data_IF_077397993220
#
_entry.id   IF_077397993220
#
_cell.length_a   1.000
_cell.length_b   1.000
_cell.length_c   1.000
_cell.angle_alpha   90.00
_cell.angle_beta   90.00
_cell.angle_gamma   90.00
#
_symmetry.space_group_name_H-M   'P 1'
#
loop_
_entity.id
_entity.type
_entity.pdbx_description
1 polymer ?
#
# COMPACT_ATOMS: atom_id res chain seq x y z
N UNK A 1 -2.19 17.37 13.13
CA UNK A 1 -3.13 18.01 12.43
C UNK A 1 -2.99 18.93 11.11
N UNK A 2 -1.61 19.70 11.72
CA UNK A 2 -1.10 20.94 10.80
C UNK A 2 -1.10 20.70 9.53
N UNK A 3 0.38 19.41 9.62
CA UNK A 3 0.46 19.36 8.26
C UNK A 3 -0.24 18.47 7.34
N UNK A 4 -1.25 17.42 8.15
CA UNK A 4 -2.40 16.68 7.22
C UNK A 4 -3.14 18.42 6.60
N UNK A 5 -3.40 19.30 7.08
CA UNK A 5 -4.49 21.03 6.76
C UNK A 5 -3.66 21.26 5.84
N UNK A 6 -2.16 21.51 6.10
CA UNK A 6 -0.37 21.85 4.86
C UNK A 6 -0.63 21.20 3.59
N UNK A 7 -0.64 20.11 3.49
CA UNK A 7 -0.85 19.11 2.68
C UNK A 7 -2.06 19.65 1.97
N UNK A 8 -3.81 18.83 2.14
CA UNK A 8 -4.83 19.21 1.95
C UNK A 8 -5.47 20.32 1.06
N UNK A 9 -4.42 21.58 1.83
CA UNK A 9 -4.50 23.43 1.31
C UNK A 9 -3.82 23.01 0.19
N UNK A 10 -2.55 22.94 0.23
CA UNK A 10 -1.89 23.02 -1.21
C UNK A 10 -2.06 22.02 -2.38
N UNK A 11 -3.05 21.25 -1.92
CA UNK A 11 -3.24 20.01 -3.63
C UNK A 11 -4.59 20.38 -3.68
N UNK A 12 -5.91 21.43 -3.07
CA UNK A 12 -7.07 21.85 -2.77
C UNK A 12 -7.38 22.31 -4.49
N UNK A 13 -6.29 22.73 -5.05
CA UNK A 13 -6.59 23.44 -6.12
C UNK A 13 -6.36 22.29 -7.67
N UNK A 14 -5.78 21.13 -7.02
CA UNK A 14 -5.18 19.84 -8.08
C UNK A 14 -6.61 19.65 -9.02
N UNK A 15 -6.51 19.59 -10.22
CA UNK A 15 -7.83 19.28 -11.11
C UNK A 15 -7.14 18.10 -11.00
N UNK A 16 -8.41 16.92 -11.92
CA UNK A 16 -8.21 15.44 -12.57
C UNK A 16 -6.58 15.49 -13.40
N UNK A 17 -6.62 16.31 -14.19
CA UNK A 17 -5.46 16.40 -14.60
C UNK A 17 -4.21 16.20 -14.27
N UNK A 18 -3.96 16.69 -13.38
CA UNK A 18 -2.64 16.29 -11.87
C UNK A 18 -2.71 15.17 -11.15
N UNK A 19 -3.76 15.11 -10.87
CA UNK A 19 -4.27 13.63 -9.88
C UNK A 19 -3.85 12.49 -10.81
N UNK A 20 -3.94 12.34 -11.95
CA UNK A 20 -3.87 11.62 -13.07
C UNK A 20 -2.43 10.81 -13.25
N UNK A 21 -2.16 11.84 -13.21
CA UNK A 21 -0.47 11.33 -13.03
C UNK A 21 0.31 11.08 -11.99
N UNK A 22 -0.60 11.07 -10.54
CA UNK A 22 0.11 10.09 -9.60
C UNK A 22 0.00 8.88 -9.70
N UNK A 23 0.79 8.13 -9.21
CA UNK A 23 1.18 6.38 -8.70
C UNK A 23 1.04 6.56 -7.36
N UNK A 24 -0.12 5.72 -6.79
CA UNK A 24 -0.71 5.50 -5.74
C UNK A 24 -0.30 4.61 -5.31
N UNK A 25 0.68 3.97 -4.31
CA UNK A 25 1.90 2.77 -3.92
C UNK A 25 0.91 2.43 -2.48
N UNK A 26 1.05 1.25 -1.93
CA UNK A 26 0.74 1.00 -0.19
C UNK A 26 1.35 -0.62 -0.07
N UNK A 27 1.51 -0.73 0.87
CA UNK A 27 1.60 -2.73 1.46
C UNK A 27 -0.10 -2.65 2.26
N UNK A 28 -0.32 -3.86 1.43
CA UNK A 28 -1.61 -4.08 2.42
C UNK A 28 -1.49 -5.84 2.41
N UNK A 29 -2.44 -6.06 3.23
CA UNK A 29 -2.07 -7.64 3.84
C UNK A 29 -3.56 -8.38 3.55
N UNK A 30 -3.62 -9.31 3.07
CA UNK A 30 -4.97 -10.27 2.61
C UNK A 30 -5.15 -11.94 3.20
N UNK A 31 -6.13 -11.88 4.38
CA UNK A 31 -6.12 -13.27 4.61
C UNK A 31 -7.40 -13.84 3.76
N UNK A 32 -6.38 -15.01 3.21
CA UNK A 32 -7.61 -15.74 2.25
C UNK A 32 -8.62 -16.79 3.30
N UNK A 33 -7.95 -17.23 4.08
CA UNK A 33 -8.80 -18.46 5.15
C UNK A 33 -8.77 -17.28 6.19
N UNK A 34 -9.71 -17.53 7.24
CA UNK A 34 -9.97 -17.07 8.10
C UNK A 34 -10.12 -15.52 8.24
N UNK A 35 -10.46 -15.29 9.54
CA UNK A 35 -10.50 -13.26 10.12
C UNK A 35 -9.61 -13.16 10.81
N UNK A 36 -8.84 -11.79 10.43
CA UNK A 36 -8.12 -11.08 11.57
C UNK A 36 -8.72 -10.94 12.95
N UNK A 37 -10.61 -10.17 12.57
CA UNK A 37 -11.21 -10.13 13.87
C UNK A 37 -11.30 -11.30 14.95
N UNK A 38 -10.84 -12.58 15.13
CA UNK A 38 -12.07 -13.43 15.52
C UNK A 38 -12.82 -13.62 15.16
N UNK A 39 -13.34 -15.05 15.08
CA UNK A 39 -15.19 -15.59 15.12
C UNK A 39 -16.03 -15.26 16.24
N UNK A 40 -16.90 -14.95 15.94
CA UNK A 40 -17.74 -15.44 17.83
C UNK A 40 -18.52 -16.37 17.57
N UNK A 41 -17.65 -17.39 18.41
CA UNK A 41 -17.96 -18.72 18.96
C UNK A 41 -18.56 -18.97 20.41
N UNK A 42 -20.04 -19.24 19.99
CA UNK A 42 -20.74 -19.88 21.22
C UNK A 42 -20.06 -21.29 21.67
N UNK A 43 -19.48 -21.41 22.91
CA UNK A 43 -19.01 -22.95 23.48
C UNK A 43 -19.20 -22.80 24.49
N UNK A 44 -18.67 -24.40 25.64
CA UNK A 44 -18.13 -24.34 27.07
C UNK A 44 -16.77 -23.75 27.69
N UNK A 45 -17.27 -23.86 28.94
CA UNK A 45 -15.97 -23.49 29.48
C UNK A 45 -14.76 -24.48 29.64
N UNK A 46 -13.47 -24.03 28.88
CA UNK A 46 -12.00 -25.04 28.27
C UNK A 46 -11.94 -25.26 26.84
N UNK A 47 -13.10 -25.27 26.12
CA UNK A 47 -13.36 -25.76 24.38
C UNK A 47 -12.87 -24.64 23.73
N UNK A 48 -11.66 -23.99 24.63
CA UNK A 48 -11.22 -23.02 23.41
C UNK A 48 -10.12 -23.52 22.27
N UNK A 49 -9.19 -24.39 22.75
CA UNK A 49 -8.26 -24.85 21.24
C UNK A 49 -9.36 -25.99 21.31
N UNK A 50 -10.45 -27.17 21.23
CA UNK A 50 -10.86 -27.44 20.29
C UNK A 50 -11.21 -27.07 18.53
N UNK A 51 -10.74 -28.25 17.96
CA UNK A 51 -10.70 -27.88 16.41
C UNK A 51 -12.38 -27.37 16.03
N UNK A 52 -12.89 -27.62 16.55
CA UNK A 52 -14.67 -26.98 16.25
C UNK A 52 -14.88 -25.46 16.64
N UNK A 53 -14.23 -24.70 17.34
CA UNK A 53 -14.05 -23.91 17.81
C UNK A 53 -12.41 -23.08 16.81
N UNK A 54 -11.86 -23.51 16.24
CA UNK A 54 -10.07 -23.03 15.72
C UNK A 54 -10.40 -22.96 14.23
N UNK A 55 -10.32 -22.04 13.35
CA UNK A 55 -10.07 -21.95 12.15
C UNK A 55 -8.89 -21.32 12.06
N UNK A 56 -8.43 -22.42 11.20
CA UNK A 56 -6.78 -22.31 10.57
C UNK A 56 -6.61 -20.62 9.49
N UNK A 57 -5.67 -19.26 9.69
CA UNK A 57 -5.63 -18.58 9.11
C UNK A 57 -4.59 -18.45 7.63
N UNK A 58 -4.35 -18.24 6.58
CA UNK A 58 -4.22 -18.30 5.65
C UNK A 58 -4.05 -17.07 5.01
N UNK A 59 -2.64 -16.82 4.77
CA UNK A 59 -2.76 -15.33 4.23
C UNK A 59 -1.61 -15.25 2.73
N UNK A 60 -2.50 -13.99 2.06
CA UNK A 60 -1.57 -13.76 0.71
C UNK A 60 -0.38 -13.36 0.85
N UNK A 61 0.69 -13.83 0.66
CA UNK A 61 1.96 -12.59 0.37
C UNK A 61 2.44 -12.73 -1.01
N UNK A 62 2.56 -11.75 -1.44
CA UNK A 62 2.65 -11.50 -2.99
C UNK A 62 4.48 -10.56 -2.47
N UNK A 63 4.53 -10.27 -0.98
CA UNK A 63 5.90 -9.90 -0.57
C UNK A 63 6.33 -10.59 0.71
N UNK A 64 7.20 -12.13 0.76
CA UNK A 64 7.04 -12.91 1.14
C UNK A 64 8.09 -12.56 2.81
N UNK A 65 8.23 -10.71 2.84
CA UNK A 65 8.95 -11.26 4.24
C UNK A 65 8.47 -9.47 4.55
N UNK A 66 9.06 -9.22 6.08
CA UNK A 66 8.60 -7.92 6.04
C UNK A 66 9.60 -7.03 5.36
N UNK A 67 8.87 -6.31 4.41
CA UNK A 67 9.61 -5.25 3.72
C UNK A 67 10.65 -4.69 4.24
N UNK A 68 11.88 -4.87 4.13
CA UNK A 68 12.63 -3.94 4.50
C UNK A 68 13.28 -3.07 3.24
N UNK A 69 13.94 -2.37 3.59
CA UNK A 69 14.29 -1.35 2.27
C UNK A 69 15.27 -1.88 1.19
N UNK A 70 16.06 -2.96 1.49
CA UNK A 70 16.41 -3.50 0.57
C UNK A 70 15.39 -4.34 -0.84
N UNK A 71 14.45 -5.59 -0.15
CA UNK A 71 13.38 -5.91 -0.85
C UNK A 71 12.72 -4.72 -1.42
N UNK A 72 12.39 -3.87 -0.45
CA UNK A 72 11.94 -2.47 -1.43
C UNK A 72 12.03 -2.09 -2.84
N UNK A 73 13.53 -1.49 -2.20
CA UNK A 73 14.44 -0.82 -3.71
C UNK A 73 14.37 -2.12 -4.71
N UNK A 74 14.53 -3.35 -4.54
CA UNK A 74 14.61 -4.60 -5.45
C UNK A 74 13.12 -4.70 -6.50
N UNK A 75 11.95 -4.47 -5.43
CA UNK A 75 10.98 -4.30 -5.83
C UNK A 75 10.33 -3.26 -7.22
N UNK A 76 11.17 -1.87 -6.42
CA UNK A 76 10.94 -0.85 -7.26
C UNK A 76 12.01 -0.78 -8.44
N UNK A 77 12.51 -1.52 -8.60
CA UNK A 77 13.74 -1.57 -9.50
C UNK A 77 13.65 -2.69 -10.76
N UNK A 78 13.02 -3.60 -9.98
CA UNK A 78 12.31 -4.80 -11.06
C UNK A 78 11.38 -4.44 -11.52
N UNK A 79 10.36 -4.00 -10.76
CA UNK A 79 8.73 -3.95 -10.98
C UNK A 79 8.32 -2.69 -11.39
N UNK A 80 8.76 -1.72 -10.85
CA UNK A 80 8.26 -0.21 -10.70
C UNK A 80 8.83 0.74 -12.32
N UNK A 81 10.60 0.50 -12.38
CA UNK A 81 10.76 1.35 -13.26
C UNK A 81 10.74 0.88 -14.41
N UNK A 82 10.54 -0.10 -15.41
CA UNK A 82 10.16 -0.80 -16.47
C UNK A 82 8.84 0.00 -17.13
N UNK A 83 7.96 -0.75 -15.37
CA UNK A 83 6.39 -0.02 -15.82
C UNK A 83 6.40 1.68 -16.14
N UNK A 84 7.20 2.29 -15.57
CA UNK A 84 6.95 3.52 -15.37
C UNK A 84 7.78 4.37 -16.44
N UNK A 85 8.78 3.63 -16.80
CA UNK A 85 9.32 4.72 -18.26
C UNK A 85 8.61 3.92 -18.97
N UNK A 86 7.59 2.92 -19.15
CA UNK A 86 7.16 2.77 -20.47
C UNK A 86 6.31 3.47 -20.38
N UNK A 87 5.52 3.75 -19.31
CA UNK A 87 4.33 4.97 -19.32
C UNK A 87 4.38 6.42 -19.42
N UNK A 88 5.86 6.56 -18.98
CA UNK A 88 6.40 7.92 -19.69
C UNK A 88 6.61 8.26 -21.09
N UNK A 89 7.08 6.97 -21.89
CA UNK A 89 7.31 7.44 -23.03
C UNK A 89 5.76 7.55 -23.68
N UNK A 90 4.99 6.25 -23.60
CA UNK A 90 3.50 6.32 -24.19
C UNK A 90 2.65 7.23 -23.67
N UNK A 91 2.55 8.33 -22.30
CA UNK A 91 1.97 9.47 -22.11
C UNK A 91 2.53 10.60 -22.33
N UNK A 92 3.65 10.88 -22.89
CA UNK A 92 4.65 12.03 -23.00
C UNK A 92 4.84 12.70 -22.17
N UNK A 93 4.93 12.19 -20.72
CA UNK A 93 4.83 12.62 -19.29
C UNK A 93 5.50 12.59 -18.11
N UNK A 94 5.53 13.20 -17.08
CA UNK A 94 6.26 12.68 -16.28
C UNK A 94 4.92 11.80 -14.76
N UNK A 95 5.22 10.81 -13.74
CA UNK A 95 3.94 10.65 -13.10
C UNK A 95 4.99 11.08 -11.62
N UNK A 96 3.97 11.29 -10.72
CA UNK A 96 4.32 11.15 -9.31
C UNK A 96 4.18 10.08 -8.04
N UNK A 97 5.33 9.77 -7.94
CA UNK A 97 5.42 8.07 -7.20
C UNK A 97 4.19 8.10 -5.49
N UNK A 98 3.79 8.04 -4.99
CA UNK A 98 3.23 8.62 -3.65
C UNK A 98 3.34 7.11 -3.50
N UNK A 99 4.21 7.20 -2.24
CA UNK A 99 4.82 6.54 -0.87
C UNK A 99 4.42 7.00 0.66
N UNK A 100 4.24 6.28 1.65
CA UNK A 100 4.13 7.18 2.63
C UNK A 100 4.95 6.95 3.42
N UNK A 101 5.36 7.18 4.97
CA UNK A 101 6.33 7.67 5.80
C UNK A 101 7.38 6.93 6.31
N UNK A 102 7.22 5.12 5.92
CA UNK A 102 7.47 4.13 6.74
C UNK A 102 9.41 4.55 6.70
N UNK A 103 9.69 3.71 7.60
CA UNK A 103 11.15 3.52 7.64
C UNK A 103 11.92 2.91 6.02
N UNK A 104 11.31 1.93 5.71
CA UNK A 104 11.78 1.65 4.53
C UNK A 104 11.73 2.46 3.29
N UNK A 105 11.14 3.33 3.27
CA UNK A 105 11.25 4.32 2.08
C UNK A 105 11.54 5.51 2.42
N UNK A 106 11.84 5.88 3.32
CA UNK A 106 12.53 6.99 3.86
C UNK A 106 13.99 6.84 4.42
N UNK A 107 14.19 5.57 4.55
CA UNK A 107 15.66 5.41 5.27
C UNK A 107 16.44 5.92 4.07
N UNK A 108 17.99 5.78 4.39
CA UNK A 108 19.37 6.97 3.62
C UNK A 108 19.44 6.21 2.21
N UNK A 109 19.70 4.72 2.44
CA UNK A 109 19.78 4.04 1.27
C UNK A 109 18.63 4.01 0.14
N UNK A 110 17.57 4.21 0.47
CA UNK A 110 16.33 4.54 -0.72
C UNK A 110 16.16 5.37 -1.03
N UNK A 111 16.17 6.94 -0.24
CA UNK A 111 16.51 8.16 -0.57
C UNK A 111 17.61 8.72 -1.74
N UNK A 112 18.66 7.98 -1.50
CA UNK A 112 20.17 8.67 -2.11
C UNK A 112 19.38 7.59 -3.76
N UNK A 113 18.86 5.98 -3.25
CA UNK A 113 18.62 5.70 -4.49
C UNK A 113 17.50 6.46 -5.56
N UNK A 114 16.60 6.22 -5.06
CA UNK A 114 15.72 7.31 -5.98
C UNK A 114 15.66 8.49 -6.34
N UNK A 115 16.92 9.31 -5.68
CA UNK A 115 17.43 10.35 -6.31
C UNK A 115 18.49 10.11 -7.48
N UNK A 116 18.86 8.63 -7.55
CA UNK A 116 19.25 8.64 -9.12
C UNK A 116 18.42 7.86 -10.05
N UNK A 117 17.26 8.21 -9.53
CA UNK A 117 16.44 7.55 -11.25
C UNK A 117 15.51 8.81 -11.44
N UNK A 118 16.24 9.37 -12.95
CA UNK A 118 15.31 10.57 -13.22
C UNK A 118 13.89 10.19 -13.55
N UNK A 119 13.21 8.94 -13.71
CA UNK A 119 11.83 8.04 -13.63
C UNK A 119 11.18 8.65 -12.50
N UNK A 120 11.81 8.79 -11.21
CA UNK A 120 10.73 9.16 -9.85
C UNK A 120 10.96 10.07 -9.45
N UNK A 121 9.99 10.97 -9.59
CA UNK A 121 9.54 12.36 -9.18
C UNK A 121 8.40 11.63 -7.54
N UNK A 122 8.65 12.80 -6.36
CA UNK A 122 7.40 12.50 -5.11
C UNK A 122 6.95 13.53 -5.12
N UNK A 123 6.25 13.56 -3.87
CA UNK A 123 5.65 14.65 -3.62
C UNK A 123 6.36 15.32 -2.92
N UNK A 124 6.49 16.90 -2.21
CA UNK A 124 6.85 17.97 -0.97
C UNK A 124 7.36 17.33 0.12
N UNK A 125 6.07 16.31 0.33
CA UNK A 125 6.24 15.62 1.64
C UNK A 125 4.45 14.80 1.39
N UNK A 126 4.50 14.06 2.79
CA UNK A 126 3.42 13.20 2.63
C UNK A 126 3.32 13.38 4.07
N UNK A 127 1.89 13.59 4.38
CA UNK A 127 1.50 13.83 5.98
C UNK A 127 1.45 12.37 6.55
N UNK A 128 2.37 12.14 8.19
CA UNK A 128 2.15 10.61 8.65
C UNK A 128 0.78 10.42 8.80
N UNK A 129 0.48 9.35 8.98
CA UNK A 129 -0.72 8.66 9.68
C UNK A 129 -1.82 9.62 8.95
N UNK A 130 -2.06 9.41 7.31
CA UNK A 130 -2.80 9.73 6.50
C UNK A 130 -3.37 8.56 5.51
N UNK A 131 -4.05 7.25 5.84
CA UNK A 131 -4.23 6.53 5.02
C UNK A 131 -5.67 6.92 4.36
N UNK A 132 -6.38 7.99 4.97
CA UNK A 132 -7.70 8.44 4.49
C UNK A 132 -7.13 9.40 3.09
N UNK A 133 -6.10 9.98 3.02
CA UNK A 133 -5.81 11.04 1.62
C UNK A 133 -4.85 9.52 0.85
N UNK A 134 -5.05 8.45 1.04
CA UNK A 134 -4.54 7.45 0.38
C UNK A 134 -6.06 6.53 -1.00
N UNK A 135 -6.00 6.91 -1.73
CA UNK A 135 -6.83 6.42 -2.55
C UNK A 135 -6.78 4.29 -2.93
N UNK A 136 -5.79 3.91 -2.71
CA UNK A 136 -5.35 2.51 -3.10
C UNK A 136 -6.02 1.74 -1.69
N UNK A 137 -6.40 2.69 -0.62
CA UNK A 137 -6.86 1.86 0.41
C UNK A 137 -8.15 1.48 0.45
N UNK A 138 -9.04 2.53 -0.90
CA UNK A 138 -10.88 2.05 -1.22
C UNK A 138 -10.50 0.88 -1.67
N UNK A 139 -9.76 0.82 -2.68
CA UNK A 139 -8.88 -0.47 -4.05
C UNK A 139 -8.59 -1.72 -3.11
N UNK A 140 -8.35 -1.76 -2.05
CA UNK A 140 -7.87 -2.73 -1.38
C UNK A 140 -9.10 -3.33 -0.47
N UNK A 141 -9.93 -2.34 0.24
CA UNK A 141 -11.70 -2.44 0.51
C UNK A 141 -12.21 -3.34 -0.33
N UNK A 142 -12.07 -2.66 -1.55
CA UNK A 142 -12.92 -3.34 -2.13
C UNK A 142 -12.14 -4.99 -2.68
N UNK A 143 -11.23 -5.28 -3.06
CA UNK A 143 -10.59 -6.78 -3.25
C UNK A 143 -10.81 -7.26 -1.99
N UNK A 144 -10.73 -6.88 -0.74
CA UNK A 144 -10.80 -8.13 0.37
C UNK A 144 -12.12 -8.07 0.39
N UNK A 145 -13.32 -7.48 -0.11
CA UNK A 145 -14.69 -7.86 -0.34
C UNK A 145 -15.25 -8.77 -1.02
N UNK A 146 -14.30 -8.41 -2.40
CA UNK A 146 -14.48 -9.59 -3.86
C UNK A 146 -13.87 -11.04 -3.23
N UNK A 147 -12.56 -10.81 -2.34
CA UNK A 147 -11.84 -12.18 -2.09
C UNK A 147 -12.51 -12.64 -0.96
N UNK A 148 -13.75 -12.49 -0.39
CA UNK A 148 -14.41 -13.06 0.97
C UNK A 148 -15.59 -13.36 -0.03
N UNK A 149 -16.59 -13.13 -1.26
CA UNK A 149 -16.97 -13.71 -1.84
C UNK A 149 -17.18 -15.06 -2.46
N UNK A 150 -16.14 -15.35 -3.24
CA UNK A 150 -15.61 -16.53 -3.67
C UNK A 150 -15.25 -17.77 -2.58
N UNK A 151 -15.10 -17.44 -1.22
CA UNK A 151 -15.19 -18.49 -0.25
C UNK A 151 -16.42 -18.79 0.63
N UNK A 152 -17.39 -17.99 0.19
CA UNK A 152 -18.83 -18.21 0.42
C UNK A 152 -19.72 -19.30 -0.71
#
# INVERSE_FOLDING_TARGET
MENRLKWCSGKAYWGYAKWKYVVWSNESKFNIVGNDGGARVLREEGERYDSNHVMKTTKFVVLDAKVNQVEYLKCLQENYLPWISEMIEKEGTTFILQEDGAPGHTGKIARNWKNGQPEILDFDFWPAQSPDLNPIEHLWAILEKELKVEDT
#
